data_IF_720892977277
#
_entry.id   IF_720892977277
#
_cell.length_a   1.000
_cell.length_b   1.000
_cell.length_c   1.000
_cell.angle_alpha   90.00
_cell.angle_beta   90.00
_cell.angle_gamma   90.00
#
_symmetry.space_group_name_H-M   'P 1'
#
loop_
_entity.id
_entity.type
_entity.pdbx_description
1 polymer ?
#
# COMPACT_ATOMS: atom_id res chain seq x y z
N UNK A 1 5.61 6.18 -6.94
CA UNK A 1 4.54 5.75 -6.38
C UNK A 1 4.32 4.62 -7.85
N UNK A 2 4.18 3.61 -8.72
CA UNK A 2 3.11 3.12 -9.06
C UNK A 2 2.33 1.85 -8.87
N UNK A 3 0.60 2.63 -8.97
CA UNK A 3 -0.57 2.30 -9.04
C UNK A 3 -1.14 0.89 -10.01
N UNK A 4 -0.22 0.57 -10.44
CA UNK A 4 -0.60 -0.42 -11.45
C UNK A 4 0.44 -1.39 -11.91
N UNK A 5 1.58 -1.32 -10.56
CA UNK A 5 2.31 -2.59 -10.43
C UNK A 5 2.00 -4.18 -10.31
N UNK A 6 2.27 -4.52 -11.21
CA UNK A 6 1.62 -5.99 -12.08
C UNK A 6 1.80 -7.09 -10.88
N UNK A 7 2.91 -7.08 -10.43
CA UNK A 7 3.06 -8.01 -8.91
C UNK A 7 2.45 -7.75 -7.57
N UNK A 8 1.71 -6.56 -7.75
CA UNK A 8 1.75 -5.52 -6.25
C UNK A 8 -0.12 -5.31 -6.80
N UNK A 9 -1.17 -6.20 -5.86
CA UNK A 9 -2.16 -5.83 -5.85
C UNK A 9 -2.59 -4.50 -4.84
N UNK A 10 -2.55 -3.56 -5.27
CA UNK A 10 -2.51 -2.47 -4.63
C UNK A 10 -4.17 -2.51 -3.88
N UNK A 11 -4.18 -2.06 -2.77
CA UNK A 11 -5.01 -2.34 -1.54
C UNK A 11 -5.47 -0.28 -1.26
N UNK A 12 -4.32 0.03 -0.87
CA UNK A 12 -4.15 1.54 -0.27
C UNK A 12 -2.74 2.21 -0.48
N UNK A 13 -3.42 3.40 -0.48
CA UNK A 13 -1.99 4.32 -0.76
C UNK A 13 -2.16 5.69 -0.23
N UNK A 14 -1.20 6.50 0.52
CA UNK A 14 -1.22 7.95 0.26
C UNK A 14 0.51 8.48 0.74
N UNK A 15 0.33 9.82 0.78
CA UNK A 15 1.62 10.56 0.95
C UNK A 15 1.67 11.30 1.81
N UNK A 16 2.68 11.24 2.73
CA UNK A 16 3.29 12.04 4.07
C UNK A 16 4.69 13.15 3.63
N UNK A 17 3.68 14.52 3.93
CA UNK A 17 5.22 15.42 3.89
C UNK A 17 5.68 16.04 5.21
N UNK A 18 6.68 16.27 4.97
CA UNK A 18 7.43 16.50 6.47
C UNK A 18 8.86 17.79 5.79
N UNK A 19 8.60 18.53 7.10
CA UNK A 19 10.00 19.94 6.68
C UNK A 19 10.01 20.27 8.20
N UNK A 20 10.89 21.31 8.20
CA UNK A 20 10.80 22.23 9.59
C UNK A 20 11.78 23.02 8.88
N UNK A 21 12.37 24.10 10.01
CA UNK A 21 12.75 25.67 9.72
C UNK A 21 14.30 25.65 9.16
N UNK A 22 14.87 24.71 9.34
CA UNK A 22 15.99 24.57 8.72
C UNK A 22 16.71 23.94 7.36
N UNK A 23 15.28 24.04 6.67
CA UNK A 23 15.42 23.55 5.22
C UNK A 23 15.10 22.14 4.56
N UNK A 24 15.33 21.27 6.41
CA UNK A 24 14.97 19.75 6.07
C UNK A 24 13.77 19.55 5.27
N UNK A 25 13.90 18.64 4.57
CA UNK A 25 12.44 17.90 3.82
C UNK A 25 11.98 16.10 3.48
N UNK A 26 10.99 15.84 3.36
CA UNK A 26 11.30 14.21 2.80
C UNK A 26 9.69 14.45 2.48
N UNK A 27 9.24 13.69 1.39
CA UNK A 27 8.24 12.47 0.89
C UNK A 27 8.58 11.75 1.15
N UNK A 28 7.19 10.44 1.79
CA UNK A 28 7.17 9.56 2.13
C UNK A 28 6.10 9.01 1.28
N UNK A 29 6.06 8.33 -0.01
CA UNK A 29 4.93 7.49 -0.42
C UNK A 29 4.27 6.47 -0.10
N UNK A 30 3.48 6.15 0.69
CA UNK A 30 3.12 4.77 0.94
C UNK A 30 2.15 4.01 0.32
N UNK A 31 2.47 2.70 -0.18
CA UNK A 31 1.44 1.89 -0.84
C UNK A 31 1.18 0.47 0.07
N UNK A 32 0.33 -0.11 0.14
CA UNK A 32 -0.34 -1.71 0.78
C UNK A 32 -1.18 -2.09 0.48
N UNK A 33 -0.96 -3.74 -0.07
CA UNK A 33 -1.38 -4.31 -0.83
C UNK A 33 -0.53 -5.72 -1.03
N UNK A 34 -1.12 -6.85 -2.11
CA UNK A 34 -0.60 -8.02 -2.14
C UNK A 34 0.64 -8.38 -2.84
N UNK A 35 1.78 -8.85 -2.78
CA UNK A 35 3.03 -8.89 -3.20
C UNK A 35 2.89 -10.82 -3.58
N UNK A 36 2.28 -10.87 -5.12
CA UNK A 36 2.24 -12.53 -5.23
C UNK A 36 3.25 -13.07 -5.55
N UNK A 37 4.66 -12.37 -5.91
CA UNK A 37 5.87 -13.20 -6.21
C UNK A 37 6.86 -13.36 -5.10
N UNK A 38 6.12 -12.56 -4.04
CA UNK A 38 7.23 -13.07 -2.91
C UNK A 38 5.93 -13.33 -2.09
N UNK A 39 4.65 -13.56 -1.94
CA UNK A 39 4.06 -14.47 -1.66
C UNK A 39 3.41 -13.41 0.11
N UNK A 40 3.63 -12.59 0.08
CA UNK A 40 3.05 -11.68 1.27
C UNK A 40 2.51 -10.25 0.89
N UNK A 41 1.74 -10.03 2.05
CA UNK A 41 1.14 -8.49 2.14
C UNK A 41 1.92 -7.62 2.75
N UNK A 42 2.09 -6.25 2.21
CA UNK A 42 3.24 -5.67 2.64
C UNK A 42 2.72 -4.35 2.68
N UNK A 43 3.82 -3.29 3.15
CA UNK A 43 3.67 -1.83 2.89
C UNK A 43 5.30 -1.23 1.56
N UNK A 44 4.94 -0.39 1.12
CA UNK A 44 5.88 -0.20 0.26
C UNK A 44 6.16 1.20 0.45
N UNK A 45 7.05 1.74 1.11
CA UNK A 45 7.66 2.98 1.18
C UNK A 45 8.61 3.62 0.45
N UNK A 46 8.02 4.48 -0.23
CA UNK A 46 9.12 5.48 -1.09
C UNK A 46 9.52 6.61 -0.86
N UNK A 47 11.16 7.38 -0.45
CA UNK A 47 11.23 8.34 0.10
C UNK A 47 12.06 9.13 -0.65
N UNK A 48 12.08 10.52 -0.58
CA UNK A 48 12.31 11.46 -1.64
C UNK A 48 12.68 12.53 -0.56
N UNK A 49 13.61 13.07 -0.69
CA UNK A 49 14.31 14.45 0.19
C UNK A 49 15.42 14.39 0.03
N UNK A 50 15.69 16.03 0.78
CA UNK A 50 17.30 15.84 1.19
C UNK A 50 18.05 15.26 2.62
N UNK A 51 17.09 14.88 3.18
CA UNK A 51 17.81 14.81 4.18
C UNK A 51 17.54 13.03 4.69
N UNK A 52 16.92 12.33 3.35
CA UNK A 52 17.02 10.73 3.47
C UNK A 52 18.26 9.70 3.91
N UNK A 53 18.17 9.35 5.00
CA UNK A 53 18.77 8.22 5.47
C UNK A 53 18.94 6.79 4.08
N UNK A 54 19.06 6.79 3.19
CA UNK A 54 18.80 5.86 2.03
C UNK A 54 19.69 4.31 2.93
N UNK A 55 18.89 3.39 3.03
CA UNK A 55 18.99 2.38 2.95
C UNK A 55 20.20 1.98 2.18
N UNK A 56 21.58 1.09 2.63
CA UNK A 56 22.77 0.60 1.88
C UNK A 56 22.49 -0.93 1.93
N UNK A 57 22.56 -1.84 1.25
CA UNK A 57 22.36 -3.05 1.14
C UNK A 57 23.97 -3.61 0.63
N UNK A 58 24.87 -4.64 1.40
CA UNK A 58 25.97 -4.78 1.07
C UNK A 58 25.74 -6.43 0.22
N UNK A 59 26.10 -6.44 -0.98
CA UNK A 59 26.40 -7.80 -1.52
C UNK A 59 27.40 -8.09 -2.26
N UNK A 60 28.74 -8.50 -1.25
CA UNK A 60 30.15 -8.91 -1.81
C UNK A 60 30.36 -7.20 -2.04
N UNK A 61 31.33 -7.08 -2.17
CA UNK A 61 32.15 -5.74 -2.60
C UNK A 61 30.91 -4.62 -3.39
N UNK A 62 29.34 -4.71 -3.82
CA UNK A 62 28.58 -3.52 -4.46
C UNK A 62 27.78 -3.88 -3.12
N UNK A 63 27.74 -1.93 -3.26
CA UNK A 63 26.72 -1.61 -1.91
C UNK A 63 24.97 -1.46 -3.41
N UNK A 64 24.05 -1.52 -2.86
CA UNK A 64 22.97 -1.08 -3.38
C UNK A 64 22.13 -0.09 -2.56
N UNK A 65 21.88 1.17 -3.19
CA UNK A 65 21.36 2.43 -1.99
C UNK A 65 20.27 2.05 -2.83
N UNK A 66 18.91 2.19 -1.81
CA UNK A 66 17.67 2.15 -2.11
C UNK A 66 16.99 3.07 -1.65
N UNK A 67 16.17 3.60 -2.05
CA UNK A 67 14.92 4.45 -1.62
C UNK A 67 13.59 4.13 -1.01
N UNK A 68 13.86 2.62 -0.84
CA UNK A 68 12.68 1.55 -1.04
C UNK A 68 12.72 1.15 0.59
N UNK A 69 11.65 1.09 1.24
CA UNK A 69 11.30 0.25 2.60
C UNK A 69 10.38 -0.33 2.28
N UNK A 70 10.36 -2.15 2.64
CA UNK A 70 8.99 -2.94 2.84
C UNK A 70 8.72 -3.39 4.28
N UNK A 71 7.72 -2.95 4.67
CA UNK A 71 7.28 -3.71 5.95
C UNK A 71 6.04 -4.74 5.68
N UNK A 72 6.37 -5.81 6.14
CA UNK A 72 5.69 -7.39 5.92
C UNK A 72 4.61 -7.03 6.52
N UNK A 73 3.12 -7.00 6.64
CA UNK A 73 1.69 -7.48 6.94
C UNK A 73 1.78 -8.50 7.57
N UNK A 74 1.32 -9.60 6.09
CA UNK A 74 1.19 -11.04 5.92
C UNK A 74 2.24 -11.35 5.57
N UNK A 75 3.20 -12.78 6.44
CA UNK A 75 4.11 -13.44 5.51
C UNK A 75 3.41 -14.54 5.05
N UNK A 76 4.49 -15.21 4.07
CA UNK A 76 4.22 -16.24 3.40
C UNK A 76 3.47 -17.83 4.19
N UNK A 77 4.16 -17.67 5.57
CA UNK A 77 3.83 -18.77 6.51
C UNK A 77 2.45 -18.49 6.97
N UNK A 78 1.98 -17.43 7.16
CA UNK A 78 0.51 -16.89 7.17
C UNK A 78 -0.08 -17.61 6.29
N UNK A 79 -0.08 -16.93 4.87
CA UNK A 79 -0.68 -17.30 3.93
C UNK A 79 -0.91 -18.21 3.45
N UNK A 80 0.23 -19.61 3.88
CA UNK A 80 0.12 -20.64 3.65
C UNK A 80 -1.36 -21.85 4.63
N UNK A 81 -0.71 -20.85 5.82
CA UNK A 81 -1.70 -21.53 6.49
C UNK A 81 -3.07 -21.09 6.76
N UNK A 82 -3.67 -19.70 6.24
CA UNK A 82 -5.00 -19.44 5.55
C UNK A 82 -5.27 -20.12 4.12
N UNK A 83 -4.79 -20.51 3.03
CA UNK A 83 -4.68 -20.89 2.22
C UNK A 83 -5.83 -22.14 1.58
N UNK A 84 -7.21 -22.08 1.10
CA UNK A 84 -7.35 -23.21 0.66
C UNK A 84 -6.83 -23.87 -0.04
N UNK A 85 -7.35 -25.64 0.74
CA UNK A 85 -6.94 -26.84 0.41
C UNK A 85 -7.99 -27.82 -0.74
N UNK A 86 -8.66 -27.21 -0.62
CA UNK A 86 -9.90 -28.20 -1.19
C UNK A 86 -10.30 -27.59 -2.53
N UNK A 87 -10.69 -28.24 -3.82
CA UNK A 87 -11.09 -27.76 -5.17
C UNK A 87 -10.37 -28.00 -5.88
N UNK A 88 -10.52 -27.33 -7.20
CA UNK A 88 -9.65 -27.46 -8.25
C UNK A 88 -8.44 -26.14 -8.45
N UNK A 89 -7.32 -26.71 -8.75
CA UNK A 89 -6.15 -26.04 -8.78
C UNK A 89 -6.65 -24.00 -8.94
N UNK A 90 -7.45 -23.86 -9.43
CA UNK A 90 -7.54 -21.89 -9.43
C UNK A 90 -7.86 -21.82 -7.98
N UNK A 91 -8.84 -22.53 -7.23
CA UNK A 91 -9.60 -22.21 -5.94
C UNK A 91 -8.81 -22.71 -4.80
N UNK A 92 -7.53 -23.44 -5.27
CA UNK A 92 -6.43 -23.36 -4.23
C UNK A 92 -5.48 -22.61 -4.49
N UNK A 93 -5.22 -21.94 -5.47
CA UNK A 93 -4.11 -20.94 -5.39
C UNK A 93 -4.46 -19.61 -4.96
N UNK A 94 -3.79 -18.64 -4.05
CA UNK A 94 -4.15 -17.26 -3.38
C UNK A 94 -5.48 -17.55 -2.99
N UNK A 95 -6.26 -18.14 -2.59
CA UNK A 95 -7.79 -18.40 -2.13
C UNK A 95 -7.49 -18.62 -0.67
N UNK A 96 -8.31 -18.07 0.52
CA UNK A 96 -9.07 -17.97 1.78
C UNK A 96 -9.74 -19.26 1.52
N UNK A 97 -9.61 -20.67 2.81
CA UNK A 97 -10.21 -21.32 3.14
C UNK A 97 -11.10 -21.00 3.60
N UNK A 98 -12.45 -21.37 3.77
CA UNK A 98 -13.82 -21.39 4.58
C UNK A 98 -13.84 -21.64 5.71
N UNK A 99 -13.27 -22.32 6.13
CA UNK A 99 -13.23 -22.88 7.84
C UNK A 99 -12.23 -22.24 8.27
N UNK A 100 -11.56 -20.49 7.73
CA UNK A 100 -10.47 -19.50 8.74
C UNK A 100 -11.66 -18.95 9.34
N UNK A 101 -11.44 -18.54 10.59
CA UNK A 101 -11.79 -17.49 10.91
C UNK A 101 -11.24 -16.39 11.59
N UNK A 102 -9.61 -16.23 11.58
CA UNK A 102 -8.91 -15.47 11.80
C UNK A 102 -7.39 -15.37 11.14
N UNK A 103 -7.25 -14.12 10.74
CA UNK A 103 -5.73 -14.18 9.70
C UNK A 103 -4.81 -13.52 10.45
N UNK A 104 -3.64 -13.67 10.78
CA UNK A 104 -2.67 -12.75 11.41
C UNK A 104 -2.19 -11.77 10.49
N UNK A 105 -2.25 -10.49 11.07
CA UNK A 105 -1.31 -9.44 10.71
C UNK A 105 -0.70 -8.94 11.56
N UNK A 106 0.96 -8.63 10.86
CA UNK A 106 1.94 -8.46 11.72
C UNK A 106 1.60 -9.51 13.49
N UNK A 107 1.86 -8.86 14.39
CA UNK A 107 1.58 -9.62 15.38
C UNK A 107 0.54 -9.92 16.62
N UNK A 108 -1.16 -9.38 15.18
CA UNK A 108 -2.23 -9.19 15.77
C UNK A 108 -2.92 -10.61 14.90
N UNK A 109 -4.05 -11.38 15.34
CA UNK A 109 -5.05 -11.89 14.69
C UNK A 109 -6.17 -10.84 15.20
N UNK A 110 -6.88 -11.10 13.71
CA UNK A 110 -7.66 -10.10 13.06
C UNK A 110 -9.16 -11.08 12.58
N UNK A 111 -10.26 -10.62 12.85
CA UNK A 111 -11.09 -11.89 12.69
C UNK A 111 -11.51 -11.79 10.70
N UNK A 112 -11.52 -12.77 10.40
CA UNK A 112 -11.64 -13.02 9.16
C UNK A 112 -13.43 -12.97 8.78
N UNK A 113 -13.58 -11.87 7.55
CA UNK A 113 -14.96 -12.02 7.17
C UNK A 113 -15.02 -12.99 6.01
N UNK A 114 -15.77 -13.95 6.14
CA UNK A 114 -15.34 -15.09 4.97
C UNK A 114 -17.04 -15.17 4.08
N UNK A 115 -17.70 -13.73 4.22
CA UNK A 115 -18.75 -12.95 3.86
C UNK A 115 -18.91 -12.87 2.64
N UNK A 116 -18.81 -13.27 1.44
CA UNK A 116 -18.61 -13.01 -0.23
C UNK A 116 -18.92 -11.40 -0.54
N UNK A 117 -20.54 -11.59 0.38
CA UNK A 117 -21.20 -10.43 0.03
C UNK A 117 -20.76 -8.84 0.26
N UNK A 118 -19.84 -9.02 1.61
CA UNK A 118 -19.85 -7.71 2.36
C UNK A 118 -18.21 -7.20 1.53
N UNK A 119 -17.68 -7.91 0.53
CA UNK A 119 -16.85 -7.40 -0.52
C UNK A 119 -17.38 -7.06 -1.43
N UNK A 120 -18.17 -7.23 -1.87
CA UNK A 120 -19.28 -6.92 -3.33
C UNK A 120 -19.78 -5.52 -2.77
N UNK A 121 -20.23 -5.66 -1.38
CA UNK A 121 -21.01 -4.03 -1.37
C UNK A 121 -19.96 -3.31 -1.07
N UNK A 122 -18.27 -3.78 -0.82
CA UNK A 122 -17.29 -2.79 -1.01
C UNK A 122 -16.94 -2.66 -2.18
N UNK A 123 -17.02 -2.51 -3.45
CA UNK A 123 -17.07 -2.86 -4.91
C UNK A 123 -16.59 -3.93 -5.05
N UNK A 124 -15.31 -5.09 -4.48
CA UNK A 124 -14.96 -5.81 -4.87
C UNK A 124 -15.39 -7.08 -5.77
N UNK A 125 -14.96 -7.19 -6.95
CA UNK A 125 -15.70 -8.67 -8.07
C UNK A 125 -14.57 -9.44 -7.35
N UNK A 126 -15.27 -10.78 -6.79
CA UNK A 126 -14.70 -12.11 -6.77
C UNK A 126 -14.63 -12.79 -7.58
N UNK A 127 -13.55 -13.43 -8.13
CA UNK A 127 -14.04 -14.79 -9.03
C UNK A 127 -15.12 -15.99 -8.44
N UNK A 128 -15.80 -16.26 -9.76
CA UNK A 128 -17.03 -17.32 -9.28
C UNK A 128 -16.15 -18.54 -10.47
N UNK A 129 -16.38 -19.65 -9.52
CA UNK A 129 -15.97 -20.54 -9.49
C UNK A 129 -17.11 -21.71 -10.45
N UNK A 130 -16.39 -22.43 -11.35
CA UNK A 130 -17.43 -23.50 -11.73
C UNK A 130 -18.39 -24.09 -10.91
N UNK A 131 -17.68 -24.74 -9.54
CA UNK A 131 -18.49 -24.74 -8.31
C UNK A 131 -19.11 -24.03 -8.02
N UNK A 132 -19.93 -22.89 -8.35
CA UNK A 132 -20.45 -21.57 -7.44
C UNK A 132 -19.54 -21.45 -6.48
N UNK A 133 -18.56 -21.60 -6.06
CA UNK A 133 -17.91 -21.14 -4.97
C UNK A 133 -17.63 -19.80 -4.90
N UNK A 134 -17.32 -18.98 -3.91
CA UNK A 134 -16.79 -17.60 -4.11
C UNK A 134 -15.72 -17.49 -3.10
N UNK A 135 -14.63 -17.43 -3.35
CA UNK A 135 -13.68 -17.66 -2.50
C UNK A 135 -12.83 -16.13 -2.32
N UNK A 136 -12.62 -15.63 -0.99
CA UNK A 136 -11.96 -14.96 -0.84
C UNK A 136 -10.59 -14.85 -1.22
N UNK A 137 -10.24 -13.78 -2.73
CA UNK A 137 -8.73 -13.87 -3.10
C UNK A 137 -7.77 -12.98 -1.52
N UNK A 138 -6.65 -13.64 -1.88
CA UNK A 138 -5.49 -12.87 -0.91
C UNK A 138 -5.64 -11.10 -0.72
N UNK A 139 -5.15 -11.03 -2.21
CA UNK A 139 -5.44 -9.50 -2.12
C UNK A 139 -6.63 -8.69 -2.22
N UNK A 140 -7.71 -9.76 -2.35
CA UNK A 140 -9.35 -9.26 -2.06
C UNK A 140 -9.74 -9.03 -0.28
N UNK A 141 -8.86 -9.65 -0.10
CA UNK A 141 -8.22 -9.03 1.58
C UNK A 141 -7.86 -8.02 1.83
N UNK A 142 -7.36 -8.08 1.29
CA UNK A 142 -6.26 -6.79 1.45
C UNK A 142 -7.32 -5.49 1.11
N UNK A 143 -7.54 -5.19 -0.25
CA UNK A 143 -8.55 -4.15 -0.56
C UNK A 143 -10.08 -4.09 0.62
N UNK A 144 -10.91 -5.04 0.95
CA UNK A 144 -11.74 -4.93 1.82
C UNK A 144 -11.39 -4.56 3.22
N UNK A 145 -10.01 -5.02 3.53
CA UNK A 145 -9.54 -4.94 4.67
C UNK A 145 -8.76 -3.22 5.22
N UNK A 146 -8.14 -2.84 4.06
CA UNK A 146 -8.28 -0.88 3.36
C UNK A 146 -9.63 -0.29 3.55
N UNK A 147 -10.76 -0.73 3.15
CA UNK A 147 -12.18 -0.06 2.87
C UNK A 147 -12.89 -0.12 4.38
N UNK A 148 -12.74 -0.63 4.72
CA UNK A 148 -13.67 -0.73 6.30
C UNK A 148 -12.37 -0.81 7.56
N UNK A 149 -11.10 -1.07 7.13
CA UNK A 149 -10.23 -0.88 8.75
C UNK A 149 -8.99 -0.17 8.11
N UNK A 150 -8.64 0.70 7.30
CA UNK A 150 -7.68 1.52 6.52
C UNK A 150 -6.44 1.58 7.42
N UNK A 151 -6.65 1.49 9.04
CA UNK A 151 -5.12 1.53 10.19
C UNK A 151 -4.49 0.24 9.87
N UNK A 152 -5.07 -0.84 10.27
CA UNK A 152 -4.53 -2.54 9.60
C UNK A 152 -3.36 -2.18 8.94
N UNK A 153 -3.77 -1.76 7.80
CA UNK A 153 -2.71 -1.70 6.76
C UNK A 153 -2.08 -0.58 6.23
N UNK A 154 -2.12 0.62 7.15
CA UNK A 154 -1.30 1.67 7.00
C UNK A 154 -0.16 1.72 8.31
N UNK A 155 1.47 2.47 7.64
CA UNK A 155 2.42 2.37 8.50
C UNK A 155 1.84 2.95 9.37
N UNK A 156 2.98 2.86 11.17
CA UNK A 156 2.59 3.63 12.14
C UNK A 156 4.24 4.65 11.81
N UNK A 157 4.15 5.77 12.37
CA UNK A 157 5.06 7.29 12.58
C UNK A 157 6.24 6.83 12.13
N UNK A 158 6.34 5.76 13.74
CA UNK A 158 8.08 5.44 13.67
C UNK A 158 8.39 4.66 12.84
N UNK A 159 7.88 3.80 11.94
CA UNK A 159 7.95 3.05 10.77
C UNK A 159 7.95 4.04 9.32
N UNK A 160 7.10 5.36 9.19
CA UNK A 160 7.43 6.17 8.37
C UNK A 160 8.81 6.93 8.48
N UNK A 161 9.09 7.03 9.48
CA UNK A 161 10.26 7.80 10.11
C UNK A 161 11.56 6.97 9.97
N UNK A 162 11.83 5.94 9.76
CA UNK A 162 12.76 5.15 9.86
C UNK A 162 14.04 5.57 8.93
N UNK A 163 13.58 5.95 7.68
CA UNK A 163 14.35 6.63 7.45
C UNK A 163 14.29 8.47 7.13
N UNK A 164 14.13 9.22 7.67
CA UNK A 164 14.20 10.36 8.22
C UNK A 164 14.20 10.86 9.59
N UNK A 165 14.73 12.33 9.88
CA UNK A 165 15.55 12.42 11.15
C UNK A 165 14.05 12.34 12.09
N UNK A 166 14.24 11.75 12.94
CA UNK A 166 12.98 11.62 14.18
C UNK A 166 12.34 12.94 14.81
N UNK A 167 13.41 14.08 14.75
CA UNK A 167 12.57 15.08 14.83
C UNK A 167 12.25 16.22 13.51
N UNK A 168 11.96 15.49 12.47
CA UNK A 168 11.20 15.91 11.25
C UNK A 168 10.22 16.27 11.54
N UNK A 169 8.95 17.62 11.56
CA UNK A 169 7.92 17.46 11.58
C UNK A 169 6.88 17.08 10.73
N UNK A 170 5.78 16.64 10.64
CA UNK A 170 4.67 15.74 9.87
C UNK A 170 3.98 17.36 9.78
N UNK A 171 4.40 17.68 8.20
CA UNK A 171 3.44 19.05 7.35
C UNK A 171 1.85 18.16 7.23
N UNK A 172 1.59 17.22 6.58
CA UNK A 172 0.36 16.68 6.68
C UNK A 172 0.64 15.40 6.03
N UNK A 173 -0.33 14.39 5.77
CA UNK A 173 -0.80 13.19 5.24
C UNK A 173 -1.99 13.60 4.00
N UNK A 174 -1.78 13.32 2.35
CA UNK A 174 -2.53 13.34 1.64
C UNK A 174 -2.78 11.77 1.44
N UNK A 175 -4.33 11.90 1.63
CA UNK A 175 -5.08 10.22 1.28
C UNK A 175 -5.49 10.47 0.09
N UNK A 176 -5.80 11.61 0.14
CA UNK A 176 -6.42 11.49 -1.52
C UNK A 176 -5.77 12.70 -2.73
N UNK A 177 -5.73 12.16 -4.11
CA UNK A 177 -4.70 12.72 -4.91
C UNK A 177 -5.40 12.29 -6.08
N UNK A 178 -4.80 13.37 -7.10
CA UNK A 178 -5.23 12.53 -8.64
C UNK A 178 -3.98 12.30 -9.31
N UNK A 179 -3.51 11.53 -9.89
CA UNK A 179 -2.31 10.82 -10.65
C UNK A 179 -2.70 10.46 -11.99
N UNK A 180 -1.55 10.67 -12.61
CA UNK A 180 -1.84 10.36 -14.04
C UNK A 180 0.26 9.98 -14.83
N UNK A 181 -0.48 8.81 -15.18
CA UNK A 181 1.35 8.42 -15.41
C UNK A 181 1.73 8.47 -16.62
N UNK A 182 0.85 9.35 -17.33
CA UNK A 182 1.81 9.69 -19.14
C UNK A 182 1.90 10.89 -18.49
N UNK A 183 2.16 11.78 -17.59
CA UNK A 183 2.08 13.03 -17.30
C UNK A 183 3.26 13.13 -16.28
N UNK A 184 4.61 13.81 -17.02
CA UNK A 184 5.92 14.10 -15.67
C UNK A 184 5.14 15.06 -14.71
N UNK A 185 5.51 14.43 -13.46
CA UNK A 185 5.32 15.13 -12.39
C UNK A 185 5.48 16.87 -12.12
N UNK A 186 6.38 17.06 -12.69
CA UNK A 186 6.78 18.93 -12.45
C UNK A 186 5.33 19.35 -13.51
N UNK A 187 4.31 18.65 -14.26
CA UNK A 187 3.30 19.23 -14.80
C UNK A 187 1.99 18.75 -14.35
N UNK A 188 1.43 17.61 -13.38
CA UNK A 188 0.46 17.43 -12.52
C UNK A 188 0.75 18.05 -11.31
N UNK A 189 -0.80 18.73 -11.30
CA UNK A 189 -1.33 19.66 -10.37
C UNK A 189 -1.01 19.23 -8.95
N UNK A 190 -1.07 17.73 -8.74
CA UNK A 190 -0.55 17.51 -7.33
C UNK A 190 0.61 17.52 -6.81
N UNK A 191 2.03 17.15 -7.39
CA UNK A 191 2.60 17.53 -7.05
C UNK A 191 3.81 18.92 -7.44
N UNK A 192 2.77 20.10 -8.01
CA UNK A 192 3.16 21.60 -7.82
C UNK A 192 2.44 21.66 -6.76
N UNK A 193 1.67 21.22 -5.88
CA UNK A 193 0.71 22.03 -4.99
C UNK A 193 1.50 21.11 -4.04
N UNK A 194 1.90 19.73 -3.46
CA UNK A 194 3.19 19.13 -2.95
C UNK A 194 4.42 20.19 -2.77
N UNK A 195 5.06 20.55 -3.72
CA UNK A 195 6.04 21.50 -3.86
C UNK A 195 5.59 23.06 -3.01
N UNK A 196 4.68 23.48 -3.57
CA UNK A 196 4.55 24.59 -2.80
C UNK A 196 4.02 24.37 -1.48
N UNK A 197 3.41 23.52 -0.88
CA UNK A 197 3.12 22.90 0.56
C UNK A 197 4.56 22.68 1.44
N UNK A 198 5.43 21.85 0.88
CA UNK A 198 7.01 22.21 1.59
C UNK A 198 7.61 23.21 1.18
N UNK A 199 7.37 23.96 0.33
CA UNK A 199 8.29 25.35 1.11
C UNK A 199 7.32 26.12 1.25
N UNK A 200 6.38 26.45 1.87
CA UNK A 200 5.60 27.36 2.98
C UNK A 200 5.65 26.44 3.74
N UNK A 201 5.72 25.32 4.23
CA UNK A 201 5.09 24.46 5.40
C UNK A 201 3.91 24.25 5.89
N UNK A 202 2.95 25.09 4.85
CA UNK A 202 1.99 25.16 4.84
C UNK A 202 0.77 24.74 4.56
N UNK A 203 0.15 23.72 5.07
CA UNK A 203 -0.80 22.91 4.70
C UNK A 203 -2.41 23.06 3.61
N UNK A 204 -2.64 25.03 3.84
CA UNK A 204 -3.44 25.31 3.55
C UNK A 204 -3.36 25.35 1.81
N UNK A 205 -2.02 25.48 1.64
CA UNK A 205 -2.01 25.34 -0.47
C UNK A 205 -2.21 24.20 -1.28
N UNK A 206 -2.60 23.25 -0.24
CA UNK A 206 -3.05 21.35 -0.65
C UNK A 206 -4.97 22.00 -1.04
N UNK A 207 -4.95 22.12 -2.19
CA UNK A 207 -6.62 22.69 -2.44
C UNK A 207 -6.15 22.15 -4.29
N UNK A 208 -6.71 20.58 -4.25
CA UNK A 208 -6.88 20.16 -5.53
C UNK A 208 -7.91 20.30 -6.05
N UNK A 209 -8.17 20.68 -7.55
CA UNK A 209 -9.26 20.95 -8.12
C UNK A 209 -9.75 19.68 -9.22
N UNK A 210 -8.40 19.01 -9.30
CA UNK A 210 -9.27 17.49 -10.29
C UNK A 210 -9.81 16.56 -9.11
N UNK A 211 -10.34 15.62 -9.38
CA UNK A 211 -11.26 14.51 -9.10
C UNK A 211 -10.20 13.50 -8.67
N UNK A 212 -9.99 13.30 -7.48
CA UNK A 212 -9.26 12.24 -7.28
C UNK A 212 -9.23 10.86 -7.89
N UNK A 213 -8.38 10.52 -8.38
CA UNK A 213 -8.60 8.49 -8.91
C UNK A 213 -6.96 7.93 -8.12
N UNK A 214 -6.55 7.92 -7.11
CA UNK A 214 -6.25 7.24 -6.26
C UNK A 214 -6.56 6.20 -5.69
N UNK A 215 -7.97 6.17 -5.94
CA UNK A 215 -8.60 5.02 -5.18
C UNK A 215 -7.95 3.67 -6.09
N UNK A 216 -7.92 2.49 -5.61
CA UNK A 216 -7.76 1.43 -6.29
C UNK A 216 -8.51 0.83 -7.45
N UNK A 217 -9.29 1.17 -7.14
CA UNK A 217 -10.64 0.66 -8.66
C UNK A 217 -10.32 1.31 -9.64
N UNK A 218 -9.43 2.55 -9.33
CA UNK A 218 -9.21 2.81 -11.08
C UNK A 218 -7.76 2.64 -11.58
N UNK A 219 -7.61 1.41 -11.12
CA UNK A 219 -5.80 1.14 -11.47
C UNK A 219 -6.22 -0.29 -11.90
N UNK A 220 -5.43 -0.75 -13.02
CA UNK A 220 -4.66 -2.45 -12.79
C UNK A 220 -3.62 -2.61 -12.14
N UNK A 221 -3.72 -3.47 -11.38
CA UNK A 221 -2.46 -4.08 -10.58
C UNK A 221 -2.42 -5.33 -10.12
N UNK A 222 -1.75 -5.78 -9.77
CA UNK A 222 -1.24 -7.37 -9.31
C UNK A 222 -2.04 -7.92 -10.65
N UNK A 223 -1.77 -7.91 -11.98
CA UNK A 223 -1.97 -9.20 -12.95
C UNK A 223 -0.87 -10.16 -13.84
N UNK A 224 0.35 -9.85 -13.18
CA UNK A 224 1.26 -10.63 -13.60
C UNK A 224 2.21 -11.98 -12.55
#
# INVERSE_FOLDING_TARGET
MDLEHGYFLTAGNRIHLYGNDEGQWAIVFEKNGYQNRAARAEIELNYIGNCIGYSIEKHGEINYISNTHYIVLIDGDEFKRIENKEGSDLETFEHIGEHVKDIKIRNQFVPFNSNYKDYEKAGIKLENFDSGRRLIGFGDLLRYYNEINPSLLYASEDEIKMHIPKKLKKIMTIDKFHYDREILPSKQETYKMIAKVLVTRDSSYWKPALPFNNHWSNWESGNM
#
